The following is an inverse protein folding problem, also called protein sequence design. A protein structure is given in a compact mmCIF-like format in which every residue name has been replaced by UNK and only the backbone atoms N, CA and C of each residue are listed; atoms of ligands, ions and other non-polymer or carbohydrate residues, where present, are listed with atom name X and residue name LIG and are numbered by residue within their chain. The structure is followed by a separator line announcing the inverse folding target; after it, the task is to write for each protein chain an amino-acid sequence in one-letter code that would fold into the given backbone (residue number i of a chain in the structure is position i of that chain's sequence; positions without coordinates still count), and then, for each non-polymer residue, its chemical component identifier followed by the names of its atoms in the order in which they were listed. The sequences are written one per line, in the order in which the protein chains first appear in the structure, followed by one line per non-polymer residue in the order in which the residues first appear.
data_IF_773463511588
#
_entry.id   IF_773463511588
#
_cell.length_a   1.000
_cell.length_b   1.000
_cell.length_c   1.000
_cell.angle_alpha   90.00
_cell.angle_beta   90.00
_cell.angle_gamma   90.00
#
_symmetry.space_group_name_H-M   'P 1'
#
loop_
_entity.id
_entity.type
_entity.pdbx_description
1 polymer ?
#
# COMPACT_ATOMS: atom_id res chain seq x y z
N UNK A 1 22.89 31.74 27.50
CA UNK A 1 23.05 30.51 25.84
C UNK A 1 24.46 30.36 26.45
N UNK A 2 24.74 28.88 26.82
CA UNK A 2 25.78 28.28 26.27
C UNK A 2 26.67 28.66 24.83
N UNK A 3 27.63 29.12 24.83
CA UNK A 3 29.08 29.40 23.98
C UNK A 3 28.82 27.90 23.64
N UNK A 4 28.80 27.51 22.09
CA UNK A 4 29.03 26.23 21.29
C UNK A 4 30.20 26.62 21.47
N UNK A 5 31.35 25.59 21.86
CA UNK A 5 32.45 25.77 21.60
C UNK A 5 32.96 25.46 20.22
N UNK A 6 34.12 25.94 19.51
CA UNK A 6 34.42 25.77 18.04
C UNK A 6 34.57 24.22 17.95
N UNK A 7 35.36 23.55 19.00
CA UNK A 7 36.15 21.92 19.33
C UNK A 7 34.60 21.24 18.48
N UNK A 8 33.47 21.60 19.20
CA UNK A 8 32.02 20.87 18.71
C UNK A 8 31.52 21.37 17.91
N UNK A 9 31.78 22.33 16.92
CA UNK A 9 31.38 22.59 15.34
C UNK A 9 32.53 21.49 14.75
N UNK A 10 33.72 21.62 15.10
CA UNK A 10 34.60 20.88 14.38
C UNK A 10 34.35 19.42 13.90
N UNK A 11 34.42 18.71 15.72
CA UNK A 11 33.75 17.25 15.71
C UNK A 11 32.74 16.92 15.31
N UNK A 12 31.40 17.69 14.68
CA UNK A 12 30.79 17.68 14.68
C UNK A 12 30.81 17.47 12.77
N UNK A 13 31.48 18.32 12.26
CA UNK A 13 31.70 18.45 10.75
C UNK A 13 32.50 16.86 10.43
N UNK A 14 33.84 16.93 11.32
CA UNK A 14 34.09 15.37 10.78
C UNK A 14 33.41 14.13 10.53
N UNK A 15 31.98 14.03 11.77
CA UNK A 15 31.36 12.97 11.41
C UNK A 15 30.39 12.81 10.24
N UNK A 16 30.69 14.13 9.94
CA UNK A 16 29.47 14.38 8.19
C UNK A 16 30.26 13.85 7.56
N UNK A 17 31.23 13.92 7.20
CA UNK A 17 31.89 13.64 6.21
C UNK A 17 32.31 12.12 5.72
N UNK A 18 32.09 11.50 7.11
CA UNK A 18 32.41 10.06 7.38
C UNK A 18 31.03 9.36 6.63
N UNK A 19 29.84 10.01 6.80
CA UNK A 19 28.29 9.38 6.25
C UNK A 19 28.49 9.64 4.68
N UNK A 20 29.17 10.83 4.03
CA UNK A 20 29.20 10.81 2.89
C UNK A 20 30.24 10.85 1.70
N UNK A 21 31.25 9.94 2.15
CA UNK A 21 32.21 8.87 1.69
C UNK A 21 32.04 7.67 1.95
N UNK A 22 31.84 6.75 2.34
CA UNK A 22 31.84 5.67 2.87
C UNK A 22 33.26 5.10 2.15
N UNK A 23 34.63 4.72 2.59
CA UNK A 23 35.51 3.81 2.17
C UNK A 23 35.28 2.30 0.99
N UNK A 24 35.36 2.61 0.13
CA UNK A 24 35.15 1.48 -1.21
C UNK A 24 35.87 0.47 -0.32
N UNK A 25 35.80 -0.42 0.04
CA UNK A 25 36.73 -1.61 0.63
C UNK A 25 36.62 -2.35 -0.70
N UNK A 26 38.19 -1.76 -1.00
CA UNK A 26 38.68 -2.83 -2.46
C UNK A 26 39.15 -4.37 -2.11
N UNK A 27 37.91 -5.64 -2.02
CA UNK A 27 38.27 -7.23 -2.04
C UNK A 27 38.87 -7.54 -2.96
N UNK A 28 40.82 -7.72 -3.27
CA UNK A 28 41.59 -7.81 -4.11
C UNK A 28 41.44 -9.90 -4.03
N UNK A 29 40.59 -10.65 -5.20
CA UNK A 29 40.45 -11.72 -5.92
C UNK A 29 41.07 -11.66 -6.94
N UNK A 30 42.26 -12.11 -6.78
CA UNK A 30 43.36 -12.69 -7.63
C UNK A 30 42.74 -13.58 -8.35
N UNK A 31 42.53 -13.66 -9.96
CA UNK A 31 43.38 -15.04 -10.32
C UNK A 31 42.88 -15.48 -11.94
N UNK A 32 43.75 -15.25 -12.99
CA UNK A 32 43.95 -15.76 -14.09
C UNK A 32 43.18 -15.00 -15.26
N UNK A 33 44.03 -14.56 -16.16
CA UNK A 33 44.20 -13.98 -17.63
C UNK A 33 43.70 -15.62 -18.57
N UNK A 34 43.31 -15.12 -19.54
CA UNK A 34 43.38 -15.66 -21.16
C UNK A 34 43.32 -14.61 -21.48
N UNK A 35 44.13 -14.02 -22.98
CA UNK A 35 43.64 -13.20 -23.90
C UNK A 35 43.92 -13.74 -25.36
N UNK A 36 42.59 -13.35 -26.07
CA UNK A 36 41.89 -13.67 -27.52
C UNK A 36 42.05 -12.68 -28.05
N UNK A 37 42.37 -11.89 -28.62
CA UNK A 37 42.19 -10.58 -30.05
C UNK A 37 41.09 -12.37 -30.79
N UNK A 38 40.36 -11.55 -31.80
CA UNK A 38 40.79 -10.48 -32.86
C UNK A 38 39.00 -10.14 -33.34
N UNK A 39 38.42 -9.43 -33.74
CA UNK A 39 38.49 -9.07 -35.08
C UNK A 39 37.08 -8.10 -35.14
N UNK A 40 37.10 -6.80 -35.98
CA UNK A 40 36.16 -6.23 -36.96
C UNK A 40 34.94 -6.14 -37.01
N UNK A 41 34.34 -4.60 -37.39
CA UNK A 41 33.23 -4.45 -38.11
C UNK A 41 31.78 -4.93 -37.92
N UNK A 42 30.63 -4.00 -38.00
CA UNK A 42 30.22 -3.37 -38.32
C UNK A 42 28.68 -3.29 -38.06
N UNK A 43 28.05 -1.87 -37.99
CA UNK A 43 26.89 -1.61 -37.83
C UNK A 43 25.46 -1.91 -38.43
N UNK A 44 24.67 -2.03 -38.14
CA UNK A 44 23.26 -2.93 -38.59
C UNK A 44 21.57 -2.69 -38.25
N UNK A 45 21.21 -1.22 -38.92
CA UNK A 45 20.07 -0.74 -38.53
C UNK A 45 19.03 -1.78 -38.99
N UNK A 46 18.16 -1.92 -38.35
CA UNK A 46 17.02 -3.06 -38.90
C UNK A 46 15.76 -2.12 -37.97
N UNK A 47 15.11 -1.06 -39.13
CA UNK A 47 13.76 -0.53 -38.56
C UNK A 47 12.96 -1.59 -39.54
N UNK A 48 12.23 -1.03 -39.61
CA UNK A 48 10.38 -1.93 -39.62
C UNK A 48 9.95 -3.34 -39.13
N UNK A 49 8.61 -3.62 -38.71
CA UNK A 49 7.78 -3.33 -39.43
C UNK A 49 6.33 -2.66 -39.66
N UNK A 50 6.01 -2.14 -40.65
CA UNK A 50 4.80 -1.46 -40.63
C UNK A 50 3.55 -2.45 -40.69
N UNK A 51 2.50 -2.43 -39.53
CA UNK A 51 1.36 -3.08 -40.68
C UNK A 51 0.00 -1.71 -39.46
N UNK A 52 -0.81 -0.92 -40.40
CA UNK A 52 -1.91 -0.45 -39.82
C UNK A 52 -2.97 -1.67 -39.53
N UNK A 53 -4.13 -1.13 -38.50
CA UNK A 53 -4.94 -1.64 -38.49
C UNK A 53 -5.79 -0.64 -37.58
N UNK A 54 -6.32 -0.03 -38.43
CA UNK A 54 -7.92 1.12 -37.98
C UNK A 54 -9.26 -0.12 -38.18
N UNK A 55 -9.86 0.25 -37.04
CA UNK A 55 -11.37 -0.62 -37.35
C UNK A 55 -12.06 0.25 -35.48
N UNK A 56 -12.94 1.14 -36.47
CA UNK A 56 -13.78 1.84 -35.41
C UNK A 56 -14.96 1.15 -35.32
N UNK A 57 -15.50 1.78 -34.54
CA UNK A 57 -17.40 1.66 -34.19
C UNK A 57 -18.09 0.44 -33.57
N UNK A 58 -18.39 -0.03 -32.69
CA UNK A 58 -19.82 -1.06 -32.41
C UNK A 58 -21.47 -0.37 -33.12
N UNK A 59 -21.70 -1.51 -33.99
CA UNK A 59 -23.24 -1.66 -34.05
C UNK A 59 -23.94 -1.97 -33.04
N UNK A 60 -25.07 -1.53 -32.84
CA UNK A 60 -26.40 -1.17 -32.16
C UNK A 60 -27.01 -2.71 -32.51
N UNK A 61 -27.47 -3.53 -31.40
CA UNK A 61 -28.31 -4.16 -31.71
C UNK A 61 -29.44 -4.56 -30.85
N UNK A 62 -30.91 -3.69 -30.55
CA UNK A 62 -31.75 -3.46 -29.83
C UNK A 62 -32.65 -4.53 -30.37
N UNK A 63 -33.04 -5.71 -29.44
CA UNK A 63 -33.99 -6.85 -29.82
C UNK A 63 -34.64 -6.27 -28.49
N UNK A 64 -36.29 -6.61 -28.64
CA UNK A 64 -37.21 -6.12 -28.22
C UNK A 64 -37.83 -7.42 -27.02
N UNK A 65 -38.42 -6.69 -26.08
CA UNK A 65 -39.86 -7.39 -25.01
C UNK A 65 -40.11 -8.68 -24.89
N UNK A 66 -40.05 -9.31 -24.14
CA UNK A 66 -40.97 -10.36 -23.34
C UNK A 66 -41.41 -9.66 -21.85
N UNK A 67 -42.85 -9.55 -21.99
CA UNK A 67 -43.67 -9.68 -21.27
C UNK A 67 -44.16 -10.80 -20.83
N UNK A 68 -44.30 -10.83 -20.05
CA UNK A 68 -45.35 -12.20 -18.96
C UNK A 68 -45.48 -11.99 -17.64
N UNK A 69 -46.66 -12.37 -17.32
CA UNK A 69 -47.40 -11.60 -16.21
C UNK A 69 -47.23 -13.05 -15.00
N UNK A 70 -46.99 -12.52 -13.70
CA UNK A 70 -48.16 -12.60 -12.23
C UNK A 70 -48.17 -14.19 -11.55
N UNK A 71 -47.51 -14.29 -10.73
CA UNK A 71 -47.87 -15.77 -10.07
C UNK A 71 -47.99 -15.06 -8.51
N UNK A 72 -49.34 -14.37 -8.19
CA UNK A 72 -49.17 -14.54 -6.33
C UNK A 72 -49.14 -15.67 -5.83
N UNK A 73 -48.47 -16.03 -5.14
CA UNK A 73 -48.83 -17.43 -4.21
C UNK A 73 -48.90 -16.91 -2.72
N UNK A 74 -49.83 -16.87 -1.99
CA UNK A 74 -50.52 -16.20 -0.39
C UNK A 74 -50.03 -17.30 0.54
N UNK A 75 -49.21 -16.98 1.33
CA UNK A 75 -49.10 -17.12 2.88
C UNK A 75 -48.80 -18.40 3.26
N UNK A 76 -47.37 -18.64 4.26
CA UNK A 76 -47.69 -19.02 5.19
C UNK A 76 -46.70 -18.81 6.13
N UNK A 77 -46.95 -18.51 7.90
CA UNK A 77 -46.61 -17.73 8.71
C UNK A 77 -45.91 -18.95 9.00
N UNK A 78 -44.45 -18.74 9.35
CA UNK A 78 -43.49 -19.81 10.26
C UNK A 78 -42.81 -19.19 11.51
N UNK A 79 -42.63 -19.63 12.64
CA UNK A 79 -43.11 -18.89 13.81
C UNK A 79 -42.06 -18.16 14.58
N UNK A 80 -42.31 -17.45 15.25
CA UNK A 80 -41.41 -16.60 16.24
C UNK A 80 -40.20 -17.55 17.11
N UNK A 81 -39.07 -17.31 15.85
CA UNK A 81 -37.63 -17.70 16.51
C UNK A 81 -37.47 -16.88 18.03
N UNK A 82 -37.32 -17.54 19.19
CA UNK A 82 -36.54 -17.04 20.22
C UNK A 82 -35.24 -15.96 19.58
N UNK A 83 -35.30 -14.08 20.40
CA UNK A 83 -34.19 -13.70 20.63
C UNK A 83 -33.53 -14.48 21.22
N UNK A 84 -32.29 -15.42 20.17
CA UNK A 84 -31.05 -15.56 20.68
C UNK A 84 -30.21 -14.53 21.19
N UNK A 85 -30.23 -14.57 22.45
CA UNK A 85 -28.94 -12.97 22.79
C UNK A 85 -27.94 -13.35 21.73
N UNK A 86 -27.75 -12.71 20.91
CA UNK A 86 -26.31 -12.88 20.15
C UNK A 86 -25.52 -12.01 21.20
N UNK A 87 -24.50 -12.77 21.55
CA UNK A 87 -23.00 -11.49 22.57
C UNK A 87 -22.62 -10.84 21.39
N UNK A 88 -22.30 -9.42 21.97
CA UNK A 88 -22.03 -8.37 21.75
C UNK A 88 -20.69 -8.83 21.00
N UNK A 89 -20.02 -9.31 19.68
CA UNK A 89 -19.19 -9.95 19.12
C UNK A 89 -18.45 -8.89 18.29
N UNK A 90 -19.45 -7.95 17.80
CA UNK A 90 -19.00 -6.73 16.40
C UNK A 90 -18.06 -6.17 16.59
N UNK A 91 -17.26 -5.49 17.68
CA UNK A 91 -16.26 -5.03 17.66
C UNK A 91 -14.76 -5.54 17.91
N UNK A 92 -15.15 -6.54 18.31
CA UNK A 92 -13.62 -7.28 17.93
C UNK A 92 -13.45 -8.25 16.68
N UNK A 93 -14.63 -8.31 15.74
CA UNK A 93 -14.01 -8.88 14.23
C UNK A 93 -13.11 -8.08 13.52
N UNK A 94 -13.97 -6.11 13.95
CA UNK A 94 -13.49 -5.07 12.99
C UNK A 94 -11.84 -5.10 13.67
N UNK A 95 -11.67 -5.14 14.78
CA UNK A 95 -10.42 -4.74 15.16
C UNK A 95 -9.41 -5.21 14.38
N UNK A 96 -9.69 -6.99 14.90
CA UNK A 96 -8.40 -8.00 14.14
C UNK A 96 -8.34 -7.93 13.08
N UNK A 97 -9.39 -7.37 12.07
CA UNK A 97 -9.14 -7.01 10.86
C UNK A 97 -8.10 -5.67 10.39
N UNK A 98 -8.41 -4.67 11.23
CA UNK A 98 -8.11 -3.17 10.97
C UNK A 98 -6.62 -3.18 11.70
N UNK A 99 -5.83 -4.03 12.07
CA UNK A 99 -5.15 -3.95 13.39
C UNK A 99 -4.03 -4.04 12.07
N UNK A 100 -2.51 -3.24 13.08
CA UNK A 100 -1.20 -3.56 11.86
C UNK A 100 -0.77 -4.91 12.22
N UNK A 101 -0.01 -6.09 11.83
CA UNK A 101 0.50 -7.17 11.78
C UNK A 101 1.98 -6.62 12.62
N UNK A 102 1.95 -6.70 13.95
CA UNK A 102 3.24 -6.31 14.46
C UNK A 102 3.42 -7.53 15.41
N UNK A 103 4.48 -7.97 15.98
CA UNK A 103 4.43 -8.60 17.33
C UNK A 103 4.24 -8.14 18.52
N UNK A 104 4.85 -6.78 18.81
CA UNK A 104 4.55 -6.18 20.20
C UNK A 104 3.63 -4.74 19.39
N UNK A 105 2.36 -4.72 19.43
CA UNK A 105 1.83 -3.50 19.00
C UNK A 105 1.44 -2.32 19.71
N UNK A 106 1.96 -1.31 19.47
CA UNK A 106 2.06 0.29 19.86
C UNK A 106 1.27 1.66 19.44
N UNK A 107 0.54 2.44 20.10
CA UNK A 107 0.23 3.47 19.47
C UNK A 107 0.92 4.01 18.31
N UNK A 108 2.24 3.60 18.39
CA UNK A 108 2.39 4.28 16.57
C UNK A 108 2.71 3.76 15.48
N UNK A 109 2.27 2.03 15.87
CA UNK A 109 2.06 0.83 14.26
C UNK A 109 0.35 1.53 13.98
N UNK A 110 -0.15 2.49 14.63
CA UNK A 110 -1.32 2.96 13.69
C UNK A 110 -0.94 4.01 13.33
N UNK A 111 -0.24 4.73 13.22
CA UNK A 111 0.22 6.60 12.39
C UNK A 111 0.18 6.13 11.14
N UNK A 112 -0.37 6.72 10.39
CA UNK A 112 0.72 7.19 8.69
C UNK A 112 2.05 6.64 8.58
N UNK A 113 2.47 5.56 7.63
CA UNK A 113 3.58 5.57 7.60
C UNK A 113 4.44 7.16 6.92
N UNK A 114 3.50 7.68 6.32
CA UNK A 114 4.19 8.67 5.13
C UNK A 114 4.28 10.30 6.20
N UNK A 115 3.46 10.43 6.59
CA UNK A 115 3.18 11.61 7.99
C UNK A 115 3.39 11.30 9.04
N UNK A 116 3.48 10.01 9.27
CA UNK A 116 4.14 9.68 10.66
C UNK A 116 2.80 10.79 11.71
N UNK A 117 1.67 11.07 11.62
CA UNK A 117 0.33 11.46 12.22
C UNK A 117 -0.85 10.46 12.16
N UNK A 118 -1.11 10.21 13.40
CA UNK A 118 -2.76 9.61 13.96
C UNK A 118 -3.69 10.07 13.03
N UNK A 119 -4.34 9.37 12.25
CA UNK A 119 -5.73 9.83 11.45
C UNK A 119 -6.48 10.75 12.75
N UNK A 120 -6.94 11.90 12.07
CA UNK A 120 -7.68 12.78 13.25
C UNK A 120 -8.66 13.19 12.33
N UNK A 121 -10.56 13.46 12.77
CA UNK A 121 -11.38 14.09 12.33
C UNK A 121 -11.44 15.17 12.84
N UNK A 122 -11.91 16.44 12.20
CA UNK A 122 -12.39 16.00 10.83
C UNK A 122 -11.57 16.60 9.77
N UNK A 123 -10.09 16.33 9.72
CA UNK A 123 -9.11 16.88 9.09
C UNK A 123 -8.86 15.82 7.88
N UNK A 124 -8.80 14.52 8.10
CA UNK A 124 -9.07 12.98 7.71
C UNK A 124 -10.03 12.79 7.06
N UNK A 125 -11.31 13.21 7.28
CA UNK A 125 -12.30 12.42 7.05
C UNK A 125 -12.74 11.75 5.30
N UNK A 126 -12.20 13.03 4.78
CA UNK A 126 -12.36 12.44 3.58
C UNK A 126 -11.23 11.64 2.79
N UNK A 127 -10.06 11.49 2.95
CA UNK A 127 -9.10 11.09 2.87
C UNK A 127 -8.76 9.78 2.47
N UNK A 128 -9.46 9.09 3.94
CA UNK A 128 -9.38 7.23 3.96
C UNK A 128 -8.44 6.84 4.64
N UNK A 129 -8.53 5.47 5.32
CA UNK A 129 -7.00 5.14 4.98
C UNK A 129 -6.76 3.55 4.08
N UNK A 130 -5.74 3.36 3.86
CA UNK A 130 -5.13 2.49 3.51
C UNK A 130 -4.25 1.24 4.07
N UNK A 131 -4.52 0.00 4.40
CA UNK A 131 -3.64 -0.94 4.88
C UNK A 131 -3.22 -1.49 3.89
N UNK A 132 -1.56 -1.67 3.94
CA UNK A 132 -0.81 -2.51 3.44
C UNK A 132 -1.55 -4.09 3.42
N UNK A 133 -1.58 -4.89 1.84
CA UNK A 133 -2.04 -5.96 2.12
C UNK A 133 -0.97 -7.27 2.82
N UNK A 134 0.30 -6.92 2.91
CA UNK A 134 0.87 -7.95 3.76
C UNK A 134 1.27 -7.66 5.13
N UNK A 135 1.99 -6.66 5.65
CA UNK A 135 2.05 -5.95 6.99
C UNK A 135 0.93 -5.38 7.82
N UNK A 136 -0.32 -4.93 7.12
CA UNK A 136 -1.83 -3.82 7.77
C UNK A 136 -1.11 -2.58 7.93
N UNK A 137 -0.21 -2.17 7.62
CA UNK A 137 0.28 -0.69 7.99
C UNK A 137 -0.59 0.12 7.76
N UNK A 138 -0.59 1.05 8.01
CA UNK A 138 -1.70 2.59 8.00
C UNK A 138 -1.21 3.56 7.14
N UNK A 139 -1.70 3.73 6.09
CA UNK A 139 -1.63 4.84 4.66
C UNK A 139 -2.87 5.90 4.80
N UNK A 140 -2.78 7.30 4.64
CA UNK A 140 -3.66 7.80 4.02
C UNK A 140 -3.49 7.63 2.81
N UNK A 141 -4.74 7.73 2.25
CA UNK A 141 -4.98 6.53 0.95
C UNK A 141 -4.40 7.79 -0.46
N UNK A 142 -4.61 9.18 -0.46
CA UNK A 142 -3.72 9.77 -0.90
C UNK A 142 -2.24 9.61 -1.06
N UNK A 143 -1.59 9.39 -0.54
CA UNK A 143 -0.32 8.92 0.48
C UNK A 143 0.24 7.93 -0.41
N UNK A 144 -0.24 7.00 0.20
CA UNK A 144 -0.62 5.55 -0.69
C UNK A 144 -0.68 5.64 -1.95
N UNK A 145 -1.54 6.41 -2.94
CA UNK A 145 -1.84 6.20 -4.65
C UNK A 145 -0.34 7.16 -4.92
N UNK A 146 0.08 7.87 -4.69
CA UNK A 146 1.19 8.98 -4.80
C UNK A 146 2.39 8.14 -4.75
N UNK A 147 2.85 7.29 -3.57
CA UNK A 147 3.66 5.93 -3.37
C UNK A 147 3.87 5.17 -4.39
N UNK A 148 2.31 4.35 -4.76
CA UNK A 148 2.00 3.27 -5.18
C UNK A 148 2.13 3.36 -7.18
N UNK A 149 2.54 4.84 -7.34
CA UNK A 149 2.66 5.05 -8.65
C UNK A 149 4.43 4.92 -9.06
N UNK A 150 5.16 5.24 -8.08
CA UNK A 150 6.78 5.15 -8.07
C UNK A 150 7.19 3.77 -7.66
N UNK A 151 6.80 2.88 -6.45
CA UNK A 151 6.97 1.79 -6.09
C UNK A 151 6.00 0.73 -6.24
N UNK A 152 6.35 -0.41 -6.40
CA UNK A 152 6.06 -1.31 -6.06
C UNK A 152 5.93 -2.29 -4.61
N UNK A 153 6.83 -1.50 -3.81
CA UNK A 153 6.60 -1.93 -2.77
C UNK A 153 6.15 -1.48 -1.94
N UNK A 154 6.20 -1.91 -0.50
CA UNK A 154 5.32 -1.43 0.91
C UNK A 154 6.74 -0.70 1.44
N UNK A 155 6.78 0.52 1.59
CA UNK A 155 7.73 1.57 2.43
C UNK A 155 8.01 0.90 4.17
N UNK A 156 7.22 -0.07 4.27
CA UNK A 156 7.61 -0.38 5.64
C UNK A 156 8.31 -2.39 5.64
N UNK A 157 7.90 -2.71 5.10
CA UNK A 157 8.06 -4.26 5.03
C UNK A 157 8.72 -4.53 3.55
N UNK A 158 8.83 -3.85 2.62
CA UNK A 158 9.11 -4.20 1.44
C UNK A 158 9.04 -5.31 0.68
N UNK A 159 7.68 -5.44 0.73
CA UNK A 159 6.99 -6.62 -0.07
C UNK A 159 5.87 -5.95 -0.71
N UNK A 160 5.57 -6.89 -1.69
CA UNK A 160 5.78 -6.48 -2.99
C UNK A 160 4.08 -6.03 -2.99
N UNK A 161 3.56 -5.21 -3.65
CA UNK A 161 2.07 -4.92 -3.73
C UNK A 161 1.57 -5.28 -4.50
N UNK A 162 0.19 -6.11 -4.72
CA UNK A 162 -0.15 -6.51 -5.95
C UNK A 162 -1.10 -5.98 -6.93
N UNK A 163 -0.86 -6.14 -8.36
CA UNK A 163 -1.34 -4.67 -9.08
C UNK A 163 -2.70 -4.57 -8.83
N UNK A 164 -3.10 -5.35 -8.87
CA UNK A 164 -4.86 -4.98 -8.53
C UNK A 164 -5.21 -4.30 -6.98
N UNK A 165 -4.18 -4.18 -6.52
CA UNK A 165 -5.01 -3.58 -4.93
C UNK A 165 -4.00 -2.36 -4.93
N UNK A 166 -2.62 -1.96 -5.86
CA UNK A 166 -2.14 -0.54 -6.50
C UNK A 166 -2.98 0.09 -7.16
N UNK A 167 -4.15 -0.62 -7.90
CA UNK A 167 -5.27 0.44 -9.10
C UNK A 167 -6.37 0.51 -8.78
N UNK A 168 -6.91 -0.57 -7.57
CA UNK A 168 -8.12 0.20 -6.62
C UNK A 168 -7.73 -0.52 -5.20
N UNK A 169 -7.05 0.42 -4.23
CA UNK A 169 -6.97 -0.17 -3.14
C UNK A 169 -7.95 0.06 -2.58
N UNK A 170 -8.12 -1.00 -1.14
CA UNK A 170 -9.18 -0.77 -0.11
C UNK A 170 -8.75 0.49 0.74
N UNK A 171 -9.98 0.99 0.34
CA UNK A 171 -10.25 2.18 1.35
C UNK A 171 -10.96 2.06 2.49
N UNK A 172 -10.43 2.03 3.83
CA UNK A 172 -11.14 2.02 4.99
C UNK A 172 -11.72 3.82 5.33
N UNK A 173 -13.30 3.80 5.77
CA UNK A 173 -13.35 4.83 6.56
C UNK A 173 -12.64 5.29 7.72
N UNK A 174 -12.01 7.11 8.08
CA UNK A 174 -11.33 7.53 9.17
C UNK A 174 -11.86 7.12 10.43
N UNK A 175 -13.26 6.97 10.15
CA UNK A 175 -13.86 7.04 11.38
C UNK A 175 -14.16 5.63 11.63
N UNK A 176 -14.26 4.60 10.74
CA UNK A 176 -13.67 2.81 11.30
C UNK A 176 -12.63 2.64 11.83
N UNK A 177 -11.42 3.21 11.37
CA UNK A 177 -10.25 3.06 11.67
C UNK A 177 -9.60 3.62 13.32
N UNK A 178 -10.32 4.92 13.47
CA UNK A 178 -10.30 5.53 14.88
C UNK A 178 -11.13 4.42 16.14
N UNK A 179 -11.90 3.72 15.50
CA UNK A 179 -13.14 2.95 16.53
C UNK A 179 -12.11 1.73 16.97
N UNK A 180 -10.80 0.97 15.91
CA UNK A 180 -9.96 0.23 15.83
C UNK A 180 -9.02 0.58 17.01
N UNK A 181 -8.68 2.11 16.96
CA UNK A 181 -7.34 2.50 17.92
C UNK A 181 -7.89 2.73 19.32
N UNK A 182 -9.59 2.90 19.08
CA UNK A 182 -9.55 3.43 20.36
C UNK A 182 -11.21 1.83 21.55
N UNK A 183 -10.60 0.41 20.47
CA UNK A 183 -10.70 -0.31 20.57
C UNK A 183 -9.35 -0.95 21.42
N UNK A 184 -8.17 -0.72 20.31
CA UNK A 184 -6.50 -1.40 21.20
C UNK A 184 -6.38 -0.35 22.43
N UNK A 185 -6.97 1.04 22.42
CA UNK A 185 -6.38 1.26 24.00
C UNK A 185 -7.33 1.06 25.20
N UNK A 186 -8.27 0.76 24.90
CA UNK A 186 -8.73 0.08 25.68
C UNK A 186 -8.84 -1.19 26.46
N UNK A 187 -8.11 -1.96 25.87
CA UNK A 187 -7.41 -3.46 25.96
C UNK A 187 -6.52 -3.26 26.30
N UNK A 188 -5.41 -2.21 26.72
CA UNK A 188 -4.19 -2.36 27.07
C UNK A 188 -4.59 -1.05 28.41
#
# INVERSE_FOLDING_TARGET
MPEISQDYINRRRQRLRTITNPPTRTTSSRRSTTPSSSTANTPRSHSTPSRRRTTPTPSRTAVSRSTTPRRTTTSKPAPAQAKVHQPRTTGSSVFEKLKPKAGILSLEDFKCIFCFQLPKIPADDRRGIVLCPNCRHPAHADEFKEWAQESPLCSRCDASIPLSFRRNPVIIPVKQYIEAIDEFKRRK
#
